data_IF_003779799047
#
_entry.id   IF_003779799047
#
_cell.length_a   1.000
_cell.length_b   1.000
_cell.length_c   1.000
_cell.angle_alpha   90.00
_cell.angle_beta   90.00
_cell.angle_gamma   90.00
#
_symmetry.space_group_name_H-M   'P 1'
#
loop_
_entity.id
_entity.type
_entity.pdbx_description
1 polymer ?
#
# COMPACT_ATOMS: atom_id res chain seq x y z
N UNK A 1 -1.80 -3.96 11.93
CA UNK A 1 -2.92 -3.30 11.75
C UNK A 1 -4.37 -3.79 11.73
N UNK A 2 -4.80 -5.03 11.78
CA UNK A 2 -6.10 -5.89 11.93
C UNK A 2 -6.61 -5.59 13.25
N UNK A 3 -5.84 -5.43 14.10
CA UNK A 3 -7.01 -5.57 15.65
C UNK A 3 -7.41 -4.12 15.73
N UNK A 4 -6.43 -2.84 14.73
CA UNK A 4 -7.49 -1.15 14.80
C UNK A 4 -8.08 -1.50 14.06
N UNK A 5 -8.61 -2.23 12.64
CA UNK A 5 -9.95 -2.17 12.15
C UNK A 5 -10.92 -2.79 12.68
N UNK A 6 -10.79 -3.71 13.60
CA UNK A 6 -11.24 -4.27 14.10
C UNK A 6 -12.47 -3.16 15.27
N UNK A 7 -11.09 -2.48 16.18
CA UNK A 7 -11.36 -1.57 16.96
C UNK A 7 -12.38 -0.37 16.45
N UNK A 8 -12.14 -0.21 15.06
CA UNK A 8 -12.79 1.12 14.30
C UNK A 8 -14.16 -0.04 13.80
N UNK A 9 -14.71 -1.46 14.03
CA UNK A 9 -15.60 -1.90 13.16
C UNK A 9 -15.64 -2.01 11.59
N UNK A 10 -14.51 -1.95 11.40
CA UNK A 10 -14.23 -2.17 9.70
C UNK A 10 -13.76 -3.03 9.49
N UNK A 11 -14.60 -3.89 8.54
CA UNK A 11 -14.86 -5.77 8.52
C UNK A 11 -13.65 -5.77 6.84
N UNK A 12 -12.63 -5.65 7.20
CA UNK A 12 -11.97 -6.13 5.93
C UNK A 12 -11.97 -7.67 5.98
N UNK A 13 -12.81 -8.32 5.10
CA UNK A 13 -12.75 -9.45 5.16
C UNK A 13 -11.85 -10.68 4.98
N UNK A 14 -10.96 -10.38 4.39
CA UNK A 14 -9.20 -10.96 4.08
C UNK A 14 -7.82 -10.57 4.65
N UNK A 15 -8.00 -9.57 5.64
CA UNK A 15 -7.23 -8.48 6.00
C UNK A 15 -6.09 -7.83 5.19
N UNK A 16 -7.04 -7.59 3.90
CA UNK A 16 -6.06 -7.20 2.69
C UNK A 16 -5.36 -5.88 3.16
N UNK A 17 -5.77 -5.08 3.98
CA UNK A 17 -5.30 -3.85 4.00
C UNK A 17 -4.10 -4.26 5.41
N UNK A 18 -4.29 -4.43 6.29
CA UNK A 18 -3.19 -4.84 7.53
C UNK A 18 -2.05 -5.52 6.18
N UNK A 19 -2.22 -6.86 5.85
CA UNK A 19 -1.14 -7.87 4.63
C UNK A 19 -0.91 -7.12 4.12
N UNK A 20 -1.50 -6.42 3.07
CA UNK A 20 -0.90 -5.69 2.03
C UNK A 20 -0.44 -3.76 1.79
N UNK A 21 -1.61 -3.72 2.56
CA UNK A 21 -1.29 -1.92 2.71
C UNK A 21 -0.30 -1.55 3.61
N UNK A 22 -0.58 -2.28 4.58
CA UNK A 22 0.28 -1.59 6.02
C UNK A 22 1.71 -2.15 5.31
N UNK A 23 1.72 -3.33 5.18
CA UNK A 23 3.42 -4.30 5.07
C UNK A 23 3.88 -3.49 3.57
N UNK A 24 3.20 -2.93 2.93
CA UNK A 24 3.60 -2.68 1.39
C UNK A 24 4.16 -1.29 1.73
N UNK A 25 3.42 -0.45 2.01
CA UNK A 25 3.95 0.70 2.62
C UNK A 25 5.05 0.17 4.18
N UNK A 26 5.51 -0.40 4.83
CA UNK A 26 6.49 -0.55 5.56
C UNK A 26 7.68 -0.95 4.31
N UNK A 27 7.47 -2.03 3.47
CA UNK A 27 8.59 -2.92 2.40
C UNK A 27 9.09 -1.51 1.80
N UNK A 28 8.18 -0.52 1.24
CA UNK A 28 8.97 0.65 0.86
C UNK A 28 9.38 1.53 1.47
N UNK A 29 9.00 1.90 2.72
CA UNK A 29 10.25 2.36 3.61
C UNK A 29 11.69 2.29 4.11
N UNK A 30 11.41 0.43 4.02
CA UNK A 30 12.43 -0.57 4.77
C UNK A 30 13.47 -0.06 3.23
N UNK A 31 12.61 -0.20 2.04
CA UNK A 31 13.72 0.00 0.94
C UNK A 31 14.48 1.41 1.18
N UNK A 32 14.05 2.21 1.94
CA UNK A 32 14.31 3.64 1.65
C UNK A 32 15.54 4.02 3.13
N UNK A 33 15.27 2.86 3.96
CA UNK A 33 16.31 2.79 5.15
C UNK A 33 17.32 1.66 4.86
N UNK A 34 17.50 0.68 4.13
CA UNK A 34 18.36 -0.30 4.32
C UNK A 34 18.72 -0.85 3.21
N UNK A 35 18.72 -0.19 1.91
CA UNK A 35 19.37 -0.84 0.55
C UNK A 35 20.77 -0.94 0.82
N UNK A 36 20.98 -1.92 0.79
CA UNK A 36 22.98 -2.05 0.67
C UNK A 36 23.39 -1.78 -0.44
N UNK A 37 24.58 -1.24 -0.37
CA UNK A 37 25.34 -0.23 -1.10
C UNK A 37 25.97 -1.53 -2.07
N UNK A 38 26.16 -2.28 -1.60
CA UNK A 38 26.97 -3.37 -2.60
C UNK A 38 25.79 -4.35 -3.44
N UNK A 39 24.99 -4.55 -2.38
CA UNK A 39 23.71 -5.11 -3.57
C UNK A 39 23.27 -4.20 -4.75
N UNK A 40 23.16 -2.82 -4.30
CA UNK A 40 22.79 -1.79 -5.01
C UNK A 40 23.63 -1.95 -6.13
N UNK A 41 24.85 -1.86 -5.78
CA UNK A 41 26.18 -1.59 -7.09
C UNK A 41 25.80 -3.28 -8.10
N UNK A 42 25.26 -4.13 -7.20
CA UNK A 42 25.38 -5.11 -7.94
C UNK A 42 23.98 -5.45 -9.10
N UNK A 43 23.54 -4.73 -8.66
CA UNK A 43 22.00 -4.75 -9.31
C UNK A 43 21.65 -3.85 -10.42
N UNK A 44 22.28 -2.46 -9.71
CA UNK A 44 22.16 -1.08 -11.01
C UNK A 44 23.34 -0.98 -11.59
N UNK A 45 24.17 -1.24 -10.80
CA UNK A 45 25.13 -0.32 -11.13
C UNK A 45 25.62 1.02 -10.26
N UNK A 46 27.27 1.59 -10.36
CA UNK A 46 27.73 2.82 -9.12
C UNK A 46 27.02 4.06 -9.81
N UNK A 47 26.72 4.56 -10.88
CA UNK A 47 26.34 5.46 -11.52
C UNK A 47 25.13 6.56 -10.33
N UNK A 48 25.55 7.19 -9.67
CA UNK A 48 24.57 8.19 -9.11
C UNK A 48 23.43 7.49 -7.76
N UNK A 49 24.39 6.28 -6.95
CA UNK A 49 23.64 5.19 -6.25
C UNK A 49 23.58 5.86 -4.84
N UNK A 50 22.40 6.18 -4.84
CA UNK A 50 21.45 6.80 -3.37
C UNK A 50 21.03 5.33 -2.40
N UNK A 51 21.62 5.08 -1.37
CA UNK A 51 21.87 3.68 -0.80
C UNK A 51 20.73 4.18 0.80
N UNK A 52 20.53 3.45 1.12
CA UNK A 52 19.91 3.65 2.18
C UNK A 52 20.15 4.21 3.55
N UNK A 53 19.74 4.90 4.07
CA UNK A 53 19.55 6.32 5.05
C UNK A 53 20.91 5.47 5.91
N UNK A 54 20.44 4.64 6.54
CA UNK A 54 21.22 3.82 7.61
C UNK A 54 22.47 3.25 7.30
N UNK A 55 23.05 4.08 5.92
CA UNK A 55 24.13 3.71 5.10
C UNK A 55 24.66 4.74 4.88
N UNK A 56 24.06 5.76 4.78
CA UNK A 56 24.58 7.13 5.21
C UNK A 56 23.92 8.19 5.26
N UNK A 57 23.86 8.46 6.96
CA UNK A 57 22.92 9.58 6.99
C UNK A 57 23.36 10.79 6.85
N UNK A 58 24.05 11.38 5.71
CA UNK A 58 24.60 12.72 5.05
C UNK A 58 23.46 12.72 3.58
N UNK A 59 23.10 11.59 3.35
CA UNK A 59 22.40 11.27 2.08
C UNK A 59 20.64 10.67 2.07
N UNK A 60 19.81 11.44 2.21
CA UNK A 60 18.41 11.08 2.71
C UNK A 60 17.62 10.89 1.34
N UNK A 61 17.88 10.88 -0.03
CA UNK A 61 17.40 11.08 -1.11
C UNK A 61 16.72 9.92 -1.59
N UNK A 62 17.43 8.61 -0.74
CA UNK A 62 16.32 7.46 -1.10
C UNK A 62 15.26 7.31 -0.53
N UNK A 63 15.51 7.68 0.58
CA UNK A 63 14.49 7.88 1.64
C UNK A 63 13.64 8.30 1.34
N UNK A 64 13.68 10.16 1.23
CA UNK A 64 12.52 10.55 0.70
C UNK A 64 12.04 10.39 -0.64
N UNK A 65 12.91 9.26 -1.97
CA UNK A 65 11.83 8.98 -2.70
C UNK A 65 10.67 7.97 -2.62
N UNK A 66 11.28 7.14 -1.56
CA UNK A 66 10.67 6.25 -1.18
C UNK A 66 9.29 6.54 -0.31
N UNK A 67 9.41 7.53 0.62
CA UNK A 67 8.53 8.63 1.18
C UNK A 67 6.91 9.07 0.31
N UNK A 68 7.57 9.54 -1.03
CA UNK A 68 7.10 10.02 -1.99
C UNK A 68 6.49 9.12 -2.65
N UNK A 69 6.74 8.03 -3.52
CA UNK A 69 6.28 6.80 -3.43
C UNK A 69 5.26 6.49 -2.69
N UNK A 70 5.23 5.83 -1.93
CA UNK A 70 4.12 5.59 -1.12
C UNK A 70 2.96 6.82 -1.11
N UNK A 71 3.20 8.29 -0.78
CA UNK A 71 2.07 9.13 -1.05
C UNK A 71 1.56 8.93 -2.45
N UNK A 72 2.58 8.78 -3.64
CA UNK A 72 1.58 8.98 -5.12
C UNK A 72 0.96 7.85 -4.85
N UNK A 73 1.40 6.60 -4.74
CA UNK A 73 0.63 5.10 -4.65
C UNK A 73 -0.63 5.30 -4.09
N UNK A 74 -0.46 5.95 -2.86
CA UNK A 74 -1.97 6.16 -2.26
C UNK A 74 -3.07 6.80 -3.18
N UNK A 75 -2.24 8.31 -3.27
CA UNK A 75 -2.94 9.32 -4.41
C UNK A 75 -3.53 8.40 -5.53
N UNK A 76 -2.82 8.38 -5.93
CA UNK A 76 -3.46 7.55 -7.16
C UNK A 76 -4.18 6.00 -7.14
N UNK A 77 -4.14 5.44 -6.39
CA UNK A 77 -4.87 4.19 -6.01
C UNK A 77 -6.72 5.30 -5.52
N UNK A 78 -6.55 6.16 -4.51
CA UNK A 78 -7.10 6.81 -3.94
C UNK A 78 -8.38 7.42 -5.40
N UNK A 79 -7.72 7.92 -6.29
CA UNK A 79 -8.19 8.58 -6.94
C UNK A 79 -8.94 8.21 -8.14
N UNK A 80 -8.21 6.60 -8.42
CA UNK A 80 -8.82 5.74 -9.76
C UNK A 80 -10.12 4.92 -9.00
N UNK A 81 -9.39 4.79 -7.97
CA UNK A 81 -10.26 3.56 -7.69
C UNK A 81 -12.19 4.15 -6.32
N UNK A 82 -12.34 4.50 -5.60
CA UNK A 82 -12.81 5.77 -4.58
C UNK A 82 -13.81 6.29 -5.78
N UNK A 83 -13.67 7.08 -6.90
CA UNK A 83 -14.96 7.46 -7.80
C UNK A 83 -15.14 6.39 -8.48
N UNK A 84 -14.81 5.27 -8.81
CA UNK A 84 -15.09 3.48 -9.59
C UNK A 84 -16.07 2.93 -8.54
N UNK A 85 -15.94 2.76 -7.57
CA UNK A 85 -17.00 2.16 -6.31
C UNK A 85 -18.19 2.99 -6.19
N UNK A 86 -17.39 4.46 -6.03
CA UNK A 86 -19.03 5.56 -5.68
C UNK A 86 -19.65 5.70 -6.84
N UNK A 87 -19.36 5.12 -8.13
CA UNK A 87 -20.12 5.11 -9.22
C UNK A 87 -20.44 3.91 -9.20
N UNK A 88 -19.89 2.48 -9.25
CA UNK A 88 -20.73 1.45 -9.06
C UNK A 88 -22.41 0.95 -8.03
N UNK A 89 -21.63 2.27 -6.71
CA UNK A 89 -22.95 2.34 -5.64
C UNK A 89 -23.85 3.18 -6.01
N UNK A 90 -23.81 4.21 -7.05
CA UNK A 90 -24.79 4.82 -7.86
C UNK A 90 -25.53 4.25 -8.85
N UNK A 91 -25.20 3.25 -9.37
CA UNK A 91 -25.77 2.41 -10.48
C UNK A 91 -26.18 1.19 -9.94
N UNK A 92 -26.33 0.89 -8.44
CA UNK A 92 -26.70 -0.24 -7.90
C UNK A 92 -26.04 -1.61 -7.98
N UNK A 93 -24.75 -1.58 -8.65
CA UNK A 93 -23.73 -2.39 -9.08
C UNK A 93 -22.51 -2.57 -7.55
N UNK A 94 -22.96 -2.06 -6.76
CA UNK A 94 -21.52 -2.45 -5.84
C UNK A 94 -21.69 -3.74 -4.91
N UNK A 95 -22.96 -3.83 -4.25
CA UNK A 95 -23.53 -4.51 -3.31
C UNK A 95 -24.60 -5.64 -3.61
N UNK A 96 -24.92 -7.07 -3.34
CA UNK A 96 -25.73 -7.36 -3.64
C UNK A 96 -26.89 -7.34 -2.83
N UNK A 97 -28.15 -7.30 -2.83
CA UNK A 97 -29.74 -7.49 -1.90
C UNK A 97 -29.23 -7.88 -0.61
N UNK A 98 -29.54 -7.20 0.33
CA UNK A 98 -29.52 -7.94 1.84
C UNK A 98 -30.09 -9.68 1.82
N UNK A 99 -31.10 -9.90 1.17
CA UNK A 99 -31.49 -11.30 1.17
C UNK A 99 -30.56 -12.19 0.47
N UNK A 100 -29.88 -11.78 -0.52
CA UNK A 100 -29.42 -12.65 -1.47
C UNK A 100 -27.88 -12.68 -0.38
N UNK A 101 -26.99 -12.05 0.11
CA UNK A 101 -26.18 -11.57 1.11
C UNK A 101 -26.68 -12.37 2.42
N UNK A 102 -27.46 -12.71 2.95
CA UNK A 102 -28.35 -13.46 4.00
C UNK A 102 -28.18 -15.30 3.88
N UNK A 103 -28.94 -15.15 2.73
CA UNK A 103 -28.78 -16.61 2.20
C UNK A 103 -27.27 -17.12 1.35
N UNK A 104 -26.47 -16.26 0.66
CA UNK A 104 -25.37 -17.06 0.56
C UNK A 104 -25.23 -16.48 -0.97
N UNK A 105 -23.90 -16.00 -1.75
CA UNK A 105 -23.68 -16.27 -3.20
C UNK A 105 -23.75 -17.42 -3.73
N UNK A 106 -23.94 -18.51 -3.12
CA UNK A 106 -23.53 -19.79 -3.79
C UNK A 106 -24.81 -20.56 -4.35
N UNK A 107 -26.07 -19.90 -3.63
CA UNK A 107 -27.25 -20.49 -4.22
C UNK A 107 -27.89 -20.01 -4.90
#
# INVERSE_FOLDING_TARGET
>A
FSKFLIFMRIDDAVDAVPVHFANGIWGVIAVGLFSDPVLQDLTYGSADAHVGWVHDFSDPMLLAAQCIQVGFIIAWVTVCMVPFFVFLRCVGLFRVDPLEEEVGLDV
#
